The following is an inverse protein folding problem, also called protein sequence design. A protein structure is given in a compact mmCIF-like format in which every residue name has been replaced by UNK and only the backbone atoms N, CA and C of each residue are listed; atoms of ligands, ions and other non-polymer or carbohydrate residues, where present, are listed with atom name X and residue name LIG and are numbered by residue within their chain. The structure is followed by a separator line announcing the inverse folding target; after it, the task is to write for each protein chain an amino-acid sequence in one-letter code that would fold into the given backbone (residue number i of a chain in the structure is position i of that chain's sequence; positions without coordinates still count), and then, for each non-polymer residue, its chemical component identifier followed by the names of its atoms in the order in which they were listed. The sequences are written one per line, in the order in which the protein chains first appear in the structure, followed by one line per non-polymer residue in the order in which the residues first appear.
data_IF_707684127367
#
_entry.id   IF_707684127367
#
_cell.length_a   1.000
_cell.length_b   1.000
_cell.length_c   1.000
_cell.angle_alpha   90.00
_cell.angle_beta   90.00
_cell.angle_gamma   90.00
#
_symmetry.space_group_name_H-M   'P 1'
#
loop_
_entity.id
_entity.type
_entity.pdbx_description
1 polymer ?
#
# COMPACT_ATOMS: atom_id res chain seq x y z
N UNK A 1 -17.88 -13.19 -18.08
CA UNK A 1 -18.04 -12.00 -19.10
C UNK A 1 -17.37 -11.26 -19.21
N UNK A 2 -17.49 -11.21 -20.81
CA UNK A 2 -16.31 -10.32 -21.59
C UNK A 2 -16.45 -8.99 -21.79
N UNK A 3 -16.15 -8.52 -21.05
CA UNK A 3 -15.76 -7.06 -20.60
C UNK A 3 -15.51 -6.72 -22.21
N UNK A 4 -15.91 -6.43 -23.09
CA UNK A 4 -15.44 -6.34 -24.60
C UNK A 4 -16.12 -4.57 -24.50
N UNK A 5 -14.72 -3.59 -25.07
CA UNK A 5 -15.02 -2.08 -25.12
C UNK A 5 -16.16 -1.45 -25.04
N UNK A 6 -16.02 -0.29 -24.34
CA UNK A 6 -17.07 1.37 -25.19
C UNK A 6 -15.93 1.65 -26.59
N UNK A 7 -16.57 1.52 -27.22
CA UNK A 7 -15.95 2.20 -28.78
C UNK A 7 -15.94 3.39 -28.50
N UNK A 8 -16.26 4.12 -27.77
CA UNK A 8 -15.74 5.73 -27.72
C UNK A 8 -14.79 6.34 -26.58
N UNK A 9 -13.95 5.14 -26.30
CA UNK A 9 -12.44 5.27 -25.79
C UNK A 9 -11.08 5.60 -26.82
N UNK A 10 -10.93 6.51 -27.37
CA UNK A 10 -10.13 6.62 -28.50
C UNK A 10 -8.62 6.37 -28.12
N UNK A 11 -8.25 6.70 -26.58
CA UNK A 11 -7.25 6.74 -25.93
C UNK A 11 -6.36 5.53 -25.66
N UNK A 12 -6.68 4.77 -25.10
CA UNK A 12 -6.19 3.74 -23.95
C UNK A 12 -5.36 2.24 -24.56
N UNK A 13 -4.89 2.64 -25.82
CA UNK A 13 -3.67 2.13 -26.25
C UNK A 13 -2.71 2.70 -26.79
N UNK A 14 -2.54 4.15 -26.91
CA UNK A 14 -1.28 4.66 -27.44
C UNK A 14 -0.34 4.72 -25.88
N UNK A 15 0.39 3.36 -26.23
CA UNK A 15 1.24 2.91 -25.34
C UNK A 15 2.63 3.91 -26.56
N UNK A 16 3.11 5.06 -25.87
CA UNK A 16 4.29 5.47 -26.34
C UNK A 16 5.56 4.72 -25.73
N UNK A 17 6.29 3.94 -26.14
CA UNK A 17 6.96 2.94 -26.03
C UNK A 17 8.49 4.00 -26.11
N UNK A 18 9.27 3.56 -24.63
CA UNK A 18 10.61 4.50 -24.46
C UNK A 18 10.59 5.57 -23.27
N UNK A 19 11.85 5.86 -23.09
CA UNK A 19 11.70 7.22 -22.92
C UNK A 19 11.22 8.46 -23.66
N UNK A 20 10.41 9.31 -22.80
CA UNK A 20 9.88 10.26 -23.49
C UNK A 20 10.79 11.33 -22.87
N UNK A 21 11.12 12.07 -23.98
CA UNK A 21 11.24 13.49 -23.29
C UNK A 21 10.45 14.57 -22.89
N UNK A 22 10.27 15.20 -21.89
CA UNK A 22 9.82 16.37 -21.27
C UNK A 22 8.23 17.09 -22.13
N UNK A 23 9.11 17.25 -23.18
CA UNK A 23 8.35 17.85 -24.27
C UNK A 23 7.21 16.83 -24.85
N UNK A 24 7.72 15.41 -24.77
CA UNK A 24 6.51 14.36 -25.27
C UNK A 24 5.73 14.16 -24.56
N UNK A 25 6.16 14.19 -22.75
CA UNK A 25 5.62 14.01 -21.94
C UNK A 25 4.30 15.33 -21.45
N UNK A 26 4.80 16.27 -21.57
CA UNK A 26 3.61 17.66 -21.63
C UNK A 26 2.73 17.91 -22.96
N UNK A 27 3.16 17.30 -23.96
CA UNK A 27 2.21 17.44 -25.32
C UNK A 27 1.23 16.26 -25.04
N UNK A 28 1.15 14.85 -24.30
CA UNK A 28 0.64 13.87 -23.64
C UNK A 28 -0.49 14.39 -22.69
N UNK A 29 -0.02 14.89 -21.89
CA UNK A 29 -0.60 15.78 -20.50
C UNK A 29 -1.50 16.71 -21.24
N UNK A 30 -1.01 17.64 -22.21
CA UNK A 30 -2.09 19.36 -22.57
C UNK A 30 -3.17 18.31 -23.68
N UNK A 31 -2.65 17.01 -24.53
CA UNK A 31 -3.95 16.26 -25.14
C UNK A 31 -4.54 15.84 -24.03
N UNK A 32 -4.26 15.37 -23.07
CA UNK A 32 -5.29 14.92 -22.15
C UNK A 32 -6.59 15.10 -21.39
N UNK A 33 -6.02 16.45 -21.21
CA UNK A 33 -6.15 17.38 -20.26
C UNK A 33 -6.22 19.02 -20.62
N UNK A 34 -6.73 19.20 -21.54
CA UNK A 34 -6.74 20.27 -22.85
C UNK A 34 -7.17 21.82 -22.04
N UNK A 35 -7.83 21.13 -20.77
CA UNK A 35 -8.45 22.48 -19.63
C UNK A 35 -7.95 22.95 -18.22
N UNK A 36 -6.83 22.30 -18.16
CA UNK A 36 -5.62 21.77 -17.02
C UNK A 36 -4.75 23.33 -17.31
N UNK A 37 -5.29 24.18 -16.50
CA UNK A 37 -4.25 25.27 -16.58
C UNK A 37 -2.94 25.04 -15.05
N UNK A 38 -2.06 24.65 -15.05
CA UNK A 38 -1.37 24.54 -14.15
C UNK A 38 -0.35 26.19 -13.59
N UNK A 39 -0.95 26.70 -12.55
CA UNK A 39 -0.25 27.90 -12.32
C UNK A 39 1.35 28.15 -12.02
N UNK A 40 1.73 26.39 -12.14
CA UNK A 40 3.44 26.61 -11.26
C UNK A 40 4.52 26.23 -12.84
N UNK A 41 3.98 26.42 -13.96
CA UNK A 41 4.88 25.95 -15.09
C UNK A 41 5.47 26.94 -15.45
N UNK A 42 6.55 27.40 -15.78
CA UNK A 42 7.16 28.49 -16.53
C UNK A 42 6.69 28.59 -18.12
N UNK A 43 6.43 29.41 -18.72
CA UNK A 43 6.02 29.79 -19.72
C UNK A 43 7.17 29.07 -20.37
N UNK A 44 7.00 28.38 -21.53
CA UNK A 44 8.58 28.15 -22.43
C UNK A 44 8.35 28.42 -23.68
N UNK A 45 8.60 29.53 -24.03
CA UNK A 45 8.33 30.68 -25.18
C UNK A 45 8.57 29.81 -26.20
N UNK A 46 6.88 29.42 -27.34
CA UNK A 46 7.01 29.15 -28.47
C UNK A 46 7.87 29.88 -29.32
N UNK A 47 8.79 29.62 -29.77
CA UNK A 47 9.78 30.12 -30.91
C UNK A 47 9.97 28.47 -31.80
N UNK A 48 9.06 28.50 -32.18
CA UNK A 48 9.65 27.07 -32.78
C UNK A 48 8.85 27.67 -34.47
N UNK A 49 9.95 27.99 -35.55
CA UNK A 49 9.89 28.20 -36.89
C UNK A 49 9.53 26.63 -37.40
N UNK A 50 8.01 26.81 -38.09
CA UNK A 50 7.39 25.48 -39.27
C UNK A 50 8.29 25.63 -40.39
N UNK A 51 9.34 24.64 -40.18
CA UNK A 51 9.52 23.65 -41.61
C UNK A 51 8.53 22.98 -41.85
N UNK A 52 8.10 22.88 -43.48
CA UNK A 52 7.29 21.78 -43.99
C UNK A 52 7.51 20.48 -44.29
N UNK A 53 6.43 19.91 -43.36
CA UNK A 53 6.59 18.34 -43.52
C UNK A 53 6.36 18.38 -45.01
N UNK A 54 8.04 17.58 -45.34
CA UNK A 54 7.23 17.01 -46.85
C UNK A 54 6.76 15.17 -46.38
N UNK A 55 5.84 14.99 -47.33
CA UNK A 55 4.08 13.92 -47.54
C UNK A 55 5.52 12.73 -47.55
N UNK A 56 6.03 11.86 -46.81
CA UNK A 56 6.32 10.31 -46.88
C UNK A 56 5.35 9.83 -47.13
N UNK A 57 5.54 8.70 -48.30
CA UNK A 57 4.58 8.08 -49.21
C UNK A 57 4.13 6.64 -48.15
N UNK A 58 3.23 5.91 -48.03
CA UNK A 58 2.75 4.90 -47.21
C UNK A 58 3.33 4.33 -47.07
N UNK A 59 4.62 3.56 -46.22
CA UNK A 59 5.17 2.61 -45.42
C UNK A 59 4.24 1.70 -44.97
N UNK A 60 4.21 0.73 -45.36
CA UNK A 60 3.37 -0.84 -44.81
C UNK A 60 3.61 -0.99 -43.63
N UNK A 61 2.62 -0.72 -42.68
CA UNK A 61 2.13 -0.64 -41.47
C UNK A 61 2.48 -2.09 -40.88
N UNK A 62 3.79 -2.27 -40.27
CA UNK A 62 4.35 -3.62 -39.86
C UNK A 62 3.48 -3.46 -38.66
N UNK A 63 2.74 -4.25 -37.90
CA UNK A 63 1.86 -4.95 -37.04
C UNK A 63 2.51 -3.99 -35.44
N UNK A 64 2.08 -3.02 -35.47
CA UNK A 64 2.25 -2.30 -33.93
C UNK A 64 2.84 -3.09 -33.01
N UNK A 65 3.92 -3.61 -32.39
CA UNK A 65 3.84 -4.48 -31.29
C UNK A 65 3.53 -3.38 -29.90
N UNK A 66 2.55 -3.32 -29.46
CA UNK A 66 1.90 -2.74 -28.38
C UNK A 66 2.26 -3.27 -27.17
N UNK A 67 3.31 -4.11 -26.96
CA UNK A 67 3.86 -4.21 -25.67
C UNK A 67 5.44 -4.98 -26.00
N UNK A 68 6.36 -4.74 -25.71
CA UNK A 68 7.98 -5.40 -25.62
C UNK A 68 7.93 -6.40 -24.05
N UNK A 69 8.48 -7.77 -23.97
CA UNK A 69 8.43 -8.51 -23.25
C UNK A 69 9.64 -7.85 -22.17
N UNK A 70 10.22 -7.99 -21.19
CA UNK A 70 11.30 -7.40 -20.51
C UNK A 70 12.65 -8.66 -20.81
N UNK A 71 13.27 -8.29 -21.21
CA UNK A 71 14.46 -9.50 -21.07
C UNK A 71 15.30 -9.53 -20.00
N UNK A 72 14.95 -8.90 -18.75
CA UNK A 72 15.22 -9.23 -17.61
C UNK A 72 14.65 -10.15 -16.77
N UNK A 73 15.69 -10.68 -16.12
CA UNK A 73 15.27 -12.01 -14.92
C UNK A 73 14.36 -11.79 -14.17
N UNK A 74 12.87 -12.28 -14.03
CA UNK A 74 11.83 -11.93 -12.86
C UNK A 74 11.87 -13.21 -12.19
N UNK A 75 12.53 -12.93 -11.36
CA UNK A 75 12.13 -14.10 -9.85
C UNK A 75 11.54 -13.33 -8.81
N UNK A 76 12.21 -14.27 -7.62
CA UNK A 76 11.32 -14.19 -6.19
C UNK A 76 12.21 -12.60 -5.83
N UNK A 77 13.36 -12.66 -5.43
CA UNK A 77 14.60 -11.24 -5.54
C UNK A 77 14.17 -9.90 -6.00
N UNK A 78 14.42 -10.06 -7.59
CA UNK A 78 13.20 -8.80 -8.28
C UNK A 78 12.52 -8.45 -8.34
N UNK A 79 11.27 -9.47 -8.03
CA UNK A 79 9.90 -8.77 -8.02
C UNK A 79 9.49 -8.37 -6.45
N UNK A 80 10.56 -8.54 -5.44
CA UNK A 80 10.72 -8.04 -3.94
C UNK A 80 11.38 -6.70 -4.18
N UNK A 81 12.16 -6.51 -4.96
CA UNK A 81 12.78 -5.18 -5.18
C UNK A 81 12.03 -4.24 -6.13
N UNK A 82 11.34 -4.50 -7.32
CA UNK A 82 10.17 -3.55 -8.08
C UNK A 82 9.18 -3.59 -7.28
N UNK A 83 8.87 -4.76 -6.53
CA UNK A 83 7.50 -4.02 -5.82
C UNK A 83 7.51 -2.98 -4.19
N UNK A 84 9.44 -2.89 -4.03
CA UNK A 84 9.52 -1.76 -2.87
C UNK A 84 9.68 -0.60 -3.96
N UNK A 85 10.31 -0.56 -5.14
CA UNK A 85 10.61 0.60 -5.63
C UNK A 85 9.45 1.21 -5.76
N UNK A 86 8.32 0.31 -6.31
CA UNK A 86 6.45 1.30 -6.82
C UNK A 86 6.19 1.62 -5.36
N UNK A 87 6.29 0.47 -4.63
CA UNK A 87 5.62 1.28 -3.24
C UNK A 87 6.74 2.81 -2.69
N UNK A 88 7.93 2.89 -2.76
CA UNK A 88 8.24 4.08 -2.47
C UNK A 88 7.53 5.09 -3.75
N UNK A 89 7.74 4.42 -4.86
CA UNK A 89 7.09 5.81 -5.77
C UNK A 89 5.91 6.55 -5.76
N UNK A 90 4.88 5.20 -5.02
CA UNK A 90 3.81 5.01 -4.53
C UNK A 90 3.96 7.05 -3.08
N UNK A 91 4.48 6.43 -2.24
CA UNK A 91 4.71 7.40 -1.15
C UNK A 91 5.04 8.17 -1.97
N UNK A 92 6.38 9.06 -2.80
CA UNK A 92 6.92 10.24 -2.92
C UNK A 92 6.05 11.05 -4.07
N UNK A 93 5.39 10.35 -4.63
CA UNK A 93 4.80 10.95 -6.19
C UNK A 93 3.38 10.45 -6.00
N UNK A 94 2.62 9.42 -5.79
CA UNK A 94 1.40 9.35 -5.86
C UNK A 94 0.38 9.62 -4.56
N UNK A 95 1.01 9.84 -3.18
CA UNK A 95 0.29 10.16 -2.30
C UNK A 95 -0.47 11.67 -2.39
N UNK A 96 0.66 12.83 -2.50
CA UNK A 96 0.46 14.33 -3.02
C UNK A 96 -0.12 14.45 -3.97
N UNK A 97 -0.21 13.93 -5.30
CA UNK A 97 -0.66 13.84 -6.52
C UNK A 97 -1.66 14.81 -6.78
N UNK A 98 -1.29 16.36 -7.00
CA UNK A 98 -2.20 17.16 -7.58
C UNK A 98 -2.76 17.50 -6.07
N UNK A 99 -2.10 17.43 -5.05
CA UNK A 99 -2.75 18.85 -3.50
C UNK A 99 -1.58 18.93 -2.80
N UNK A 100 -1.58 19.56 -1.93
CA UNK A 100 -0.75 19.66 -1.07
C UNK A 100 -1.17 19.38 0.08
N UNK A 101 -2.41 18.70 0.36
CA UNK A 101 -2.62 18.63 2.16
C UNK A 101 -3.69 17.10 1.75
N UNK A 102 -3.24 16.23 2.51
CA UNK A 102 -4.36 14.91 3.29
C UNK A 102 -5.21 15.35 4.48
N UNK A 103 -6.12 15.05 4.51
CA UNK A 103 -7.45 15.02 5.86
C UNK A 103 -7.77 13.80 5.44
N UNK A 104 -9.07 13.66 6.45
CA UNK A 104 -10.42 12.41 6.17
C UNK A 104 -10.00 11.46 5.42
N UNK A 105 -10.64 10.72 4.00
CA UNK A 105 -10.73 9.84 3.65
C UNK A 105 -8.98 9.63 2.95
N UNK A 106 -8.30 10.53 2.39
CA UNK A 106 -7.43 10.84 2.21
C UNK A 106 -6.38 10.37 2.98
N UNK A 107 -5.94 10.93 3.91
CA UNK A 107 -5.37 10.73 4.79
C UNK A 107 -5.35 9.43 5.56
N UNK A 108 -6.91 9.11 6.21
CA UNK A 108 -7.36 7.27 6.37
C UNK A 108 -6.75 6.58 5.39
N UNK A 109 -7.30 6.54 3.49
CA UNK A 109 -6.41 5.58 2.72
C UNK A 109 -4.99 5.19 2.88
N UNK A 110 -4.15 6.63 3.13
CA UNK A 110 -2.32 6.46 3.15
C UNK A 110 -2.40 5.28 4.77
N UNK A 111 -2.84 5.69 5.78
CA UNK A 111 -2.90 5.70 7.13
C UNK A 111 -2.87 3.72 6.89
N UNK A 112 -4.29 3.55 6.25
CA UNK A 112 -4.11 1.69 6.20
C UNK A 112 -3.66 1.21 5.15
N UNK A 113 -3.04 2.27 4.24
CA UNK A 113 -2.69 1.09 3.16
C UNK A 113 -1.21 0.71 3.76
N UNK A 114 -0.43 2.02 4.80
CA UNK A 114 0.49 1.77 5.22
C UNK A 114 0.57 0.19 6.45
N UNK A 115 -0.76 0.48 6.80
CA UNK A 115 -0.69 -0.76 7.98
C UNK A 115 -0.99 -1.79 7.60
N UNK A 116 -1.76 -1.78 6.35
CA UNK A 116 -2.20 -2.98 5.50
C UNK A 116 -0.16 -3.70 4.74
N UNK A 117 -0.13 -3.01 4.64
CA UNK A 117 1.59 -3.30 4.13
C UNK A 117 2.68 -3.48 4.20
N UNK A 118 2.28 -3.17 5.74
CA UNK A 118 3.44 -3.43 7.06
C UNK A 118 3.03 -4.67 7.73
N UNK A 119 1.74 -5.30 7.60
CA UNK A 119 1.27 -6.65 7.88
C UNK A 119 1.90 -7.54 7.06
N UNK A 120 1.45 -7.44 5.35
CA UNK A 120 1.65 -8.26 4.22
C UNK A 120 2.76 -8.26 3.21
N UNK A 121 3.95 -6.92 3.77
CA UNK A 121 5.06 -7.44 2.87
C UNK A 121 5.92 -7.94 3.11
N UNK A 122 7.01 -8.85 2.14
CA UNK A 122 7.79 -10.01 2.20
C UNK A 122 8.57 -9.51 3.52
N UNK A 123 8.45 -10.65 4.19
CA UNK A 123 10.02 -10.32 5.06
C UNK A 123 9.92 -9.24 6.79
N UNK A 124 9.90 -10.25 7.92
CA UNK A 124 9.84 -9.46 9.24
C UNK A 124 10.34 -8.48 9.34
N UNK A 125 11.84 -7.96 8.77
CA UNK A 125 12.04 -7.23 9.26
C UNK A 125 11.75 -5.62 8.64
N UNK A 126 11.38 -6.22 7.67
CA UNK A 126 10.78 -5.38 6.25
C UNK A 126 9.36 -4.62 6.78
N UNK A 127 8.58 -5.37 7.27
CA UNK A 127 7.11 -5.36 8.04
C UNK A 127 7.57 -4.49 9.21
N UNK A 128 8.32 -4.40 10.04
CA UNK A 128 8.68 -3.62 10.91
C UNK A 128 8.45 -2.40 10.62
N UNK A 129 9.84 -2.56 9.44
CA UNK A 129 10.17 -0.97 9.08
C UNK A 129 9.05 -0.31 8.49
N UNK A 130 8.18 -0.61 7.75
CA UNK A 130 7.23 -0.06 7.18
C UNK A 130 6.64 0.18 8.06
N UNK A 131 6.19 -0.53 9.39
CA UNK A 131 5.10 -0.69 10.58
C UNK A 131 5.63 0.78 11.48
N UNK A 132 6.78 1.24 11.69
CA UNK A 132 7.50 2.47 12.01
C UNK A 132 7.02 3.70 11.23
N UNK A 133 6.70 3.71 10.17
CA UNK A 133 6.27 4.96 9.10
C UNK A 133 4.41 4.89 9.65
N UNK A 134 3.97 4.23 9.34
CA UNK A 134 2.53 3.85 10.14
C UNK A 134 2.62 4.45 11.12
N UNK A 135 3.06 3.52 12.16
CA UNK A 135 2.49 4.64 13.57
C UNK A 135 2.90 6.18 13.93
N UNK A 136 4.25 6.27 12.86
CA UNK A 136 4.41 7.67 12.82
C UNK A 136 3.89 8.75 12.51
N UNK A 137 3.11 8.30 11.65
CA UNK A 137 1.34 9.39 11.26
C UNK A 137 -0.05 8.53 11.85
N UNK A 138 -0.34 7.81 12.47
CA UNK A 138 -0.87 7.23 12.74
C UNK A 138 -2.09 8.25 13.97
N UNK A 139 -2.11 8.82 14.79
CA UNK A 139 -2.11 9.77 15.40
C UNK A 139 -2.78 10.91 14.51
N UNK A 140 -1.95 11.35 13.46
CA UNK A 140 -1.84 12.92 12.86
C UNK A 140 -3.51 13.07 12.10
N UNK A 141 -4.06 14.26 12.51
CA UNK A 141 -5.17 14.49 11.74
C UNK A 141 -5.32 15.20 10.40
N UNK A 142 -4.28 15.64 10.04
CA UNK A 142 -3.53 16.79 9.00
C UNK A 142 -2.19 16.26 8.77
N UNK A 143 -2.10 16.08 6.97
CA UNK A 143 -0.54 16.09 6.81
C UNK A 143 -0.25 16.85 6.15
N UNK A 144 0.59 17.85 5.75
CA UNK A 144 0.67 18.32 4.31
C UNK A 144 2.34 18.16 3.63
N UNK A 145 2.49 18.16 2.37
CA UNK A 145 3.36 17.27 2.09
C UNK A 145 5.14 18.22 2.42
N UNK A 146 5.06 19.15 3.06
CA UNK A 146 6.54 19.26 3.53
C UNK A 146 7.09 18.56 4.82
N UNK A 147 5.67 17.91 5.71
CA UNK A 147 5.56 17.37 6.56
C UNK A 147 5.86 16.27 6.17
N UNK A 148 4.89 15.64 5.50
CA UNK A 148 5.52 13.92 4.52
C UNK A 148 6.84 14.13 4.13
N UNK A 149 6.90 14.80 3.16
CA UNK A 149 8.34 14.86 2.92
C UNK A 149 9.29 14.64 3.61
N UNK A 150 9.24 15.58 4.86
CA UNK A 150 10.53 14.90 6.10
C UNK A 150 10.41 13.97 6.79
N UNK A 151 9.15 13.36 7.31
CA UNK A 151 8.99 12.27 7.99
C UNK A 151 9.65 11.29 6.85
N UNK A 152 9.08 11.30 5.55
CA UNK A 152 9.26 9.83 5.15
C UNK A 152 10.94 10.26 4.70
N UNK A 153 11.70 11.24 4.61
CA UNK A 153 13.29 11.42 4.10
C UNK A 153 13.78 10.93 5.36
N UNK A 154 13.21 11.47 6.43
CA UNK A 154 14.00 10.52 8.00
C UNK A 154 13.63 9.30 7.77
N UNK A 155 12.59 8.98 7.69
CA UNK A 155 12.03 7.47 7.70
C UNK A 155 13.27 6.60 6.72
N UNK A 156 13.45 7.09 5.41
CA UNK A 156 14.70 6.07 4.34
C UNK A 156 15.66 5.98 5.20
N UNK A 157 16.49 7.24 5.61
CA UNK A 157 17.52 7.42 6.25
C UNK A 157 17.62 6.56 7.18
N UNK A 158 16.79 6.22 8.04
CA UNK A 158 16.23 5.42 9.42
C UNK A 158 16.48 3.88 9.26
N UNK A 159 15.69 3.32 8.05
CA UNK A 159 14.89 2.31 7.71
C UNK A 159 16.48 1.28 7.26
N UNK A 160 17.95 1.53 6.94
CA UNK A 160 18.89 0.51 6.50
C UNK A 160 19.66 0.43 8.20
N UNK A 161 19.45 0.96 8.94
CA UNK A 161 19.97 1.11 10.26
C UNK A 161 18.99 -0.11 10.98
N UNK A 162 17.64 0.20 10.73
CA UNK A 162 16.52 -0.36 11.33
C UNK A 162 16.38 -2.33 10.41
N UNK A 163 17.00 -2.37 9.67
CA UNK A 163 17.17 -3.67 9.02
C UNK A 163 18.80 -4.46 9.46
N UNK A 164 19.28 -3.57 9.54
CA UNK A 164 20.67 -4.49 10.63
C UNK A 164 20.22 -4.56 11.60
N UNK A 165 19.67 -4.07 12.30
CA UNK A 165 19.63 -4.84 13.57
C UNK A 165 18.76 -5.51 13.44
N UNK A 166 17.99 -5.99 13.15
CA UNK A 166 17.23 -7.73 12.71
C UNK A 166 18.19 -8.72 11.96
N UNK A 167 18.68 -8.35 10.70
CA UNK A 167 19.34 -9.17 9.64
C UNK A 167 20.88 -9.07 9.85
N UNK A 168 21.64 -10.39 9.93
CA UNK A 168 22.75 -10.03 9.10
C UNK A 168 22.49 -10.42 8.24
N UNK A 169 23.13 -9.40 6.98
CA UNK A 169 23.16 -9.50 5.66
C UNK A 169 24.35 -10.64 4.72
N UNK A 170 25.32 -10.85 5.65
CA UNK A 170 26.72 -11.80 5.77
C UNK A 170 26.14 -13.20 6.20
N UNK A 171 25.36 -13.38 6.49
CA UNK A 171 24.15 -14.79 6.79
C UNK A 171 24.29 -15.65 5.46
N UNK A 172 24.74 -16.62 4.83
CA UNK A 172 24.46 -17.00 3.33
C UNK A 172 23.27 -18.25 3.73
N UNK A 173 23.33 -18.54 4.87
CA UNK A 173 21.72 -19.63 5.26
C UNK A 173 19.98 -18.22 4.89
N UNK A 174 20.56 -17.24 5.01
CA UNK A 174 19.62 -15.78 4.17
C UNK A 174 19.27 -15.92 3.45
N UNK A 175 18.03 -16.35 2.62
CA UNK A 175 17.82 -16.33 0.42
C UNK A 175 18.40 -14.90 0.63
N UNK A 176 18.43 -15.04 -0.99
CA UNK A 176 19.11 -13.54 -1.33
C UNK A 176 18.04 -12.65 -0.72
N UNK A 177 16.73 -12.64 -1.18
CA UNK A 177 15.96 -11.59 -1.49
C UNK A 177 15.43 -11.08 0.38
N UNK A 178 15.99 -11.58 1.12
CA UNK A 178 16.05 -11.45 2.66
C UNK A 178 17.24 -10.47 3.09
N UNK A 179 18.30 -10.77 2.25
CA UNK A 179 19.72 -10.06 2.52
C UNK A 179 19.76 -8.37 1.75
N UNK A 180 18.84 -7.80 1.10
CA UNK A 180 18.59 -6.67 0.55
C UNK A 180 18.09 -5.76 1.57
N UNK A 181 18.91 -4.69 2.05
CA UNK A 181 18.93 -3.74 3.10
C UNK A 181 18.56 -2.42 2.48
N UNK A 182 18.62 -2.40 1.21
CA UNK A 182 18.22 -0.80 0.47
C UNK A 182 16.97 -0.54 -0.26
N UNK A 183 16.08 -1.67 -0.04
CA UNK A 183 14.30 -1.63 -0.50
C UNK A 183 13.79 -0.50 -0.14
N UNK A 184 14.33 0.46 0.67
CA UNK A 184 13.52 1.40 0.82
C UNK A 184 13.78 2.56 0.79
N UNK A 185 15.08 2.40 -0.20
CA UNK A 185 16.00 3.74 0.04
C UNK A 185 15.28 4.44 -1.63
N UNK A 186 15.69 6.14 -1.42
CA UNK A 186 15.47 6.57 -3.02
C UNK A 186 14.29 6.82 -3.65
N UNK A 187 13.98 7.44 -4.89
CA UNK A 187 13.02 7.97 -4.99
C UNK A 187 12.02 6.62 -5.54
N UNK A 188 12.22 5.35 -5.91
CA UNK A 188 11.19 4.23 -6.36
C UNK A 188 11.22 4.41 -7.47
N UNK A 189 12.39 4.76 -8.21
CA UNK A 189 12.15 4.71 -9.78
C UNK A 189 13.16 3.40 -10.36
N UNK A 190 14.05 2.56 -9.76
CA UNK A 190 14.67 1.51 -10.28
C UNK A 190 14.09 -0.11 -10.34
N UNK A 191 14.06 0.05 -11.10
CA UNK A 191 13.01 -2.05 -11.38
C UNK A 191 14.37 -2.44 -11.86
N UNK A 192 14.24 -4.03 -11.84
CA UNK A 192 14.75 -4.56 -11.75
C UNK A 192 14.73 -5.72 -12.67
N UNK A 193 13.36 -6.22 -13.30
CA UNK A 193 12.71 -6.79 -13.70
C UNK A 193 11.60 -6.15 -14.73
N UNK A 194 10.81 -5.32 -13.91
CA UNK A 194 10.10 -4.58 -14.39
C UNK A 194 10.61 -3.62 -15.72
N UNK A 195 9.42 -2.66 -16.36
CA UNK A 195 9.54 -1.79 -17.25
C UNK A 195 9.57 -0.82 -16.54
N UNK A 196 8.50 -0.70 -16.11
CA UNK A 196 7.35 0.38 -15.83
C UNK A 196 6.96 0.59 -13.80
N UNK A 197 6.66 1.36 -13.44
CA UNK A 197 6.05 1.40 -11.87
C UNK A 197 4.57 0.21 -12.22
N UNK A 198 4.05 -0.01 -12.63
CA UNK A 198 2.74 -0.59 -12.76
C UNK A 198 3.10 -2.19 -12.75
N UNK A 199 4.45 -2.45 -13.46
CA UNK A 199 4.60 -3.56 -13.45
C UNK A 199 4.87 -3.89 -12.03
N UNK A 200 5.83 -3.13 -10.95
CA UNK A 200 6.37 -3.31 -9.57
C UNK A 200 4.98 -3.14 -8.92
N UNK A 201 3.96 -2.34 -9.37
CA UNK A 201 2.78 -2.11 -8.53
C UNK A 201 2.14 -3.54 -8.37
N UNK A 202 1.87 -4.05 -9.51
CA UNK A 202 1.38 -5.54 -9.25
C UNK A 202 1.90 -6.60 -8.76
N UNK A 203 3.60 -6.16 -8.66
CA UNK A 203 3.89 -7.18 -7.72
C UNK A 203 3.56 -7.21 -6.66
N UNK A 204 3.58 -5.80 -5.81
CA UNK A 204 3.09 -5.29 -4.87
C UNK A 204 1.74 -6.17 -4.12
N UNK A 205 0.51 -5.92 -5.50
CA UNK A 205 -0.63 -6.62 -5.11
C UNK A 205 -0.32 -8.03 -4.84
N UNK A 206 0.19 -8.56 -5.95
CA UNK A 206 0.10 -10.19 -5.51
C UNK A 206 0.70 -10.53 -4.35
N UNK A 207 1.91 -10.16 -3.87
CA UNK A 207 2.43 -10.35 -2.41
C UNK A 207 1.56 -9.83 -1.47
N UNK A 208 0.74 -9.24 -1.52
CA UNK A 208 -0.03 -8.42 -0.29
C UNK A 208 -1.34 -9.81 -0.24
N UNK A 209 -1.71 -10.09 -1.91
CA UNK A 209 -2.73 -11.35 -1.43
C UNK A 209 -2.63 -12.34 -0.72
N UNK A 210 -1.50 -12.90 -0.53
CA UNK A 210 -0.15 -13.94 -0.72
C UNK A 210 0.49 -14.25 0.55
N UNK A 211 1.10 -13.52 1.23
CA UNK A 211 2.11 -12.99 2.55
C UNK A 211 1.30 -12.56 3.72
N UNK A 212 1.29 -13.58 4.54
CA UNK A 212 1.11 -13.33 5.88
C UNK A 212 2.08 -14.46 6.88
N UNK A 213 2.11 -13.40 8.20
CA UNK A 213 3.08 -14.28 9.05
C UNK A 213 1.80 -14.72 10.36
N UNK A 214 0.94 -13.38 10.56
CA UNK A 214 -0.24 -13.81 11.44
C UNK A 214 -1.12 -14.84 11.06
N UNK A 215 -1.30 -16.25 11.15
CA UNK A 215 -2.15 -17.17 10.64
C UNK A 215 -3.70 -16.91 10.68
N UNK A 216 -4.43 -16.86 10.45
CA UNK A 216 -6.26 -17.01 10.14
C UNK A 216 -6.72 -15.47 10.65
N UNK A 217 -5.83 -14.37 10.39
CA UNK A 217 -6.78 -13.10 10.29
C UNK A 217 -7.74 -12.64 8.95
N UNK A 218 -8.97 -13.24 9.24
CA UNK A 218 -9.68 -13.19 8.45
C UNK A 218 -10.20 -11.64 7.62
N UNK A 219 -9.86 -10.35 8.72
CA UNK A 219 -10.23 -8.97 8.98
C UNK A 219 -9.12 -8.65 7.70
N UNK A 220 -7.93 -9.03 8.16
CA UNK A 220 -6.84 -8.21 7.52
C UNK A 220 -6.85 -8.57 6.00
N UNK A 221 -7.26 -10.16 5.84
CA UNK A 221 -7.77 -10.19 4.72
C UNK A 221 -8.56 -9.76 3.83
N UNK A 222 -9.61 -9.16 4.14
CA UNK A 222 -10.62 -8.82 3.75
C UNK A 222 -9.97 -7.32 3.50
N UNK A 223 -9.01 -6.64 4.42
CA UNK A 223 -8.09 -5.35 4.04
C UNK A 223 -7.44 -5.05 3.25
N UNK A 224 -6.90 -6.34 2.76
CA UNK A 224 -6.15 -6.37 1.31
C UNK A 224 -6.98 -5.53 0.49
N UNK A 225 -8.17 -6.62 -0.18
CA UNK A 225 -8.70 -6.21 -1.49
C UNK A 225 -9.36 -4.78 -0.95
N UNK A 226 -9.68 -4.37 0.39
CA UNK A 226 -10.19 -2.88 0.61
C UNK A 226 -9.54 -1.63 0.18
N UNK A 227 -8.24 -2.33 0.91
CA UNK A 227 -7.01 -1.27 0.83
C UNK A 227 -5.98 -1.00 -0.46
N UNK A 228 -6.26 -1.65 -1.17
CA UNK A 228 -5.51 -1.70 -2.77
C UNK A 228 -6.95 -0.84 -3.26
N UNK A 229 -8.25 -1.40 -3.68
CA UNK A 229 -9.82 -0.20 -3.70
C UNK A 229 -9.41 1.36 -3.44
N UNK A 230 -9.12 1.09 -1.90
CA UNK A 230 -8.73 3.11 -1.45
C UNK A 230 -7.78 3.22 -2.14
N UNK A 231 -6.23 2.71 -2.09
CA UNK A 231 -5.51 3.13 -2.91
C UNK A 231 -5.52 3.51 -4.31
N UNK A 232 -5.71 2.80 -5.18
CA UNK A 232 -6.20 3.06 -6.18
C UNK A 232 -7.03 4.05 -6.89
N UNK A 233 -8.32 4.26 -6.06
CA UNK A 233 -9.09 5.28 -5.75
C UNK A 233 -8.12 6.76 -5.22
N UNK A 234 -7.53 6.77 -4.60
CA UNK A 234 -7.28 7.84 -4.17
C UNK A 234 -5.55 8.60 -4.41
N UNK A 235 -4.81 7.45 -5.18
CA UNK A 235 -3.18 7.80 -5.22
C UNK A 235 -2.59 7.44 -6.16
N UNK A 236 -3.41 6.60 -7.21
CA UNK A 236 -3.49 6.00 -8.58
C UNK A 236 -3.35 7.08 -9.29
N UNK A 237 -2.25 7.60 -10.41
CA UNK A 237 -2.44 8.74 -11.03
C UNK A 237 -2.53 8.40 -12.45
N UNK A 238 -2.61 6.68 -12.94
CA UNK A 238 -3.40 6.48 -14.12
C UNK A 238 -4.88 7.00 -13.82
N UNK A 239 -5.65 8.10 -14.57
CA UNK A 239 -6.99 8.16 -14.25
C UNK A 239 -7.87 6.77 -14.21
N UNK A 240 -7.50 6.95 -16.33
CA UNK A 240 -8.35 5.82 -17.11
C UNK A 240 -7.57 4.37 -16.29
N UNK A 241 -6.32 3.92 -15.99
CA UNK A 241 -6.17 3.00 -14.97
C UNK A 241 -7.12 2.58 -14.13
N UNK A 242 -7.47 4.12 -13.19
CA UNK A 242 -7.95 3.71 -11.69
C UNK A 242 -9.73 3.40 -11.90
N UNK A 243 -10.28 4.36 -13.02
CA UNK A 243 -11.49 4.37 -13.37
C UNK A 243 -11.92 2.67 -13.51
N UNK A 244 -11.17 2.13 -14.64
CA UNK A 244 -11.40 0.65 -15.03
C UNK A 244 -11.46 -0.16 -13.52
N UNK A 245 -9.98 -0.09 -13.00
CA UNK A 245 -10.38 -0.33 -11.80
C UNK A 245 -11.46 -0.69 -10.73
N UNK A 246 -11.96 0.54 -10.50
CA UNK A 246 -12.81 1.05 -9.44
C UNK A 246 -14.07 0.62 -10.14
N UNK A 247 -14.67 0.18 -11.26
CA UNK A 247 -15.31 0.07 -11.94
C UNK A 247 -15.47 -2.01 -11.86
N UNK A 248 -14.36 -2.17 -11.94
CA UNK A 248 -14.52 -3.99 -11.91
C UNK A 248 -14.06 -4.31 -10.21
N UNK A 249 -13.57 -3.62 -9.38
CA UNK A 249 -13.52 -3.94 -8.23
C UNK A 249 -14.69 -2.73 -6.83
N UNK A 250 -15.91 -3.19 -6.96
CA UNK A 250 -16.36 -2.38 -6.31
C UNK A 250 -16.95 -2.79 -4.90
N UNK A 251 -17.53 -2.50 -3.62
CA UNK A 251 -17.70 -2.44 -2.31
C UNK A 251 -17.99 -3.78 -2.51
N UNK A 252 -19.15 -4.39 -3.20
CA UNK A 252 -20.09 -5.69 -3.36
C UNK A 252 -18.77 -6.82 -3.80
N UNK A 253 -17.57 -6.37 -4.21
CA UNK A 253 -16.31 -7.58 -4.44
C UNK A 253 -15.57 -7.45 -3.21
N UNK A 254 -15.60 -6.24 -2.29
CA UNK A 254 -15.27 -6.48 -1.24
C UNK A 254 -16.04 -7.55 -0.31
N UNK A 255 -17.72 -7.80 0.27
CA UNK A 255 -18.21 -8.23 0.42
C UNK A 255 -18.16 -9.88 -0.31
N UNK A 256 -18.17 -9.85 -1.38
CA UNK A 256 -18.34 -11.33 -1.82
C UNK A 256 -17.04 -12.08 -1.19
N UNK A 257 -15.75 -11.33 -1.44
CA UNK A 257 -14.11 -11.85 -0.56
C UNK A 257 -14.84 -12.22 1.05
N UNK A 258 -15.57 -11.21 1.38
CA UNK A 258 -15.71 -11.94 3.04
C UNK A 258 -16.79 -13.13 3.30
N UNK A 259 -16.91 -12.89 2.52
CA UNK A 259 -18.20 -14.35 2.46
C UNK A 259 -17.90 -15.48 2.19
N UNK A 260 -16.67 -15.51 1.51
CA UNK A 260 -15.92 -16.39 0.72
C UNK A 260 -15.64 -18.08 2.02
N UNK A 261 -16.06 -19.01 2.05
CA UNK A 261 -15.56 -20.31 2.57
C UNK A 261 -13.92 -20.20 3.13
N UNK A 262 -13.43 -19.98 1.77
CA UNK A 262 -11.75 -19.67 1.92
C UNK A 262 -11.28 -19.06 1.61
N UNK A 263 -11.06 -17.43 2.21
CA UNK A 263 -10.97 -16.20 1.95
C UNK A 263 -9.48 -15.58 1.49
N UNK A 264 -8.70 -16.82 1.60
CA UNK A 264 -7.37 -16.53 1.26
C UNK A 264 -7.16 -17.03 -0.24
N UNK A 265 -7.96 -18.17 -0.74
CA UNK A 265 -8.04 -18.67 -1.92
C UNK A 265 -9.34 -17.77 -2.29
N UNK A 266 -10.10 -16.93 -2.28
CA UNK A 266 -10.76 -16.44 -2.64
C UNK A 266 -10.01 -14.80 -3.18
N UNK A 267 -8.76 -14.43 -2.24
CA UNK A 267 -8.63 -13.05 -2.60
C UNK A 267 -7.20 -13.37 -3.50
N UNK A 268 -6.70 -14.57 -3.38
CA UNK A 268 -5.29 -14.50 -4.51
C UNK A 268 -6.30 -14.76 -6.13
N UNK A 269 -6.68 -16.05 -6.12
CA UNK A 269 -7.97 -15.68 -7.43
C UNK A 269 -8.37 -14.99 -7.69
N UNK A 270 -9.17 -13.32 -7.07
CA UNK A 270 -9.55 -12.37 -7.46
C UNK A 270 -8.30 -11.55 -8.35
N UNK A 271 -7.64 -11.85 -7.32
CA UNK A 271 -6.73 -10.77 -8.38
C UNK A 271 -5.83 -11.20 -9.04
N UNK A 272 -5.50 -12.22 -9.16
CA UNK A 272 -5.18 -13.03 -10.80
C UNK A 272 -6.50 -12.78 -11.70
N UNK A 273 -7.18 -12.65 -11.13
CA UNK A 273 -8.46 -13.37 -12.83
C UNK A 273 -8.56 -11.19 -12.96
N UNK A 274 -8.73 -10.67 -12.17
CA UNK A 274 -8.44 -9.25 -12.65
C UNK A 274 -7.69 -9.07 -13.02
N UNK A 275 -6.35 -9.40 -12.82
CA UNK A 275 -5.43 -8.98 -14.06
C UNK A 275 -5.07 -9.37 -15.27
N UNK A 276 -5.35 -10.58 -15.35
CA UNK A 276 -5.54 -11.33 -16.34
C UNK A 276 -6.63 -10.68 -17.42
N UNK A 277 -7.43 -10.09 -16.77
CA UNK A 277 -8.70 -9.09 -17.54
C UNK A 277 -7.99 -8.23 -18.10
N UNK A 278 -7.25 -7.49 -17.21
CA UNK A 278 -6.70 -6.34 -17.46
C UNK A 278 -5.39 -6.62 -18.62
N UNK A 279 -5.02 -7.95 -18.76
CA UNK A 279 -3.98 -8.68 -19.80
C UNK A 279 -4.74 -8.57 -21.19
N UNK A 280 -6.17 -8.85 -21.39
CA UNK A 280 -6.98 -8.92 -22.56
C UNK A 280 -6.91 -7.50 -23.26
N UNK A 281 -7.62 -7.08 -21.86
CA UNK A 281 -8.54 -5.66 -22.21
C UNK A 281 -6.85 -4.83 -22.97
N UNK A 282 -5.67 -4.59 -22.11
CA UNK A 282 -4.43 -3.85 -23.51
C UNK A 282 -3.21 -4.61 -23.90
N UNK A 283 -4.11 -5.88 -24.48
CA UNK A 283 -3.65 -7.43 -25.26
C UNK A 283 -1.94 -7.51 -24.71
N UNK A 284 -2.15 -7.60 -23.39
CA UNK A 284 -0.94 -8.23 -22.81
C UNK A 284 -0.72 -9.80 -22.74
N UNK A 285 0.23 -10.67 -22.70
CA UNK A 285 -0.02 -11.90 -22.85
C UNK A 285 -0.99 -12.48 -21.36
N UNK A 286 -1.31 -13.58 -21.38
CA UNK A 286 -1.92 -14.03 -20.54
C UNK A 286 -1.55 -15.22 -19.61
N UNK A 287 -1.31 -14.67 -18.05
CA UNK A 287 -0.27 -14.88 -17.42
C UNK A 287 -1.25 -15.92 -16.65
N UNK A 288 -0.37 -17.29 -16.23
CA UNK A 288 1.02 -17.63 -16.71
C UNK A 288 0.74 -18.01 -18.40
N UNK A 289 2.20 -17.98 -18.83
CA UNK A 289 2.13 -18.28 -20.13
C UNK A 289 2.52 -20.26 -19.60
N UNK A 290 2.05 -20.31 -20.94
CA UNK A 290 2.26 -22.14 -20.99
C UNK A 290 4.00 -22.59 -21.20
N UNK A 291 4.90 -21.63 -21.15
CA UNK A 291 6.31 -21.50 -20.95
C UNK A 291 6.56 -21.69 -19.86
N UNK A 292 5.70 -20.95 -19.01
CA UNK A 292 5.81 -20.70 -17.63
C UNK A 292 5.47 -21.18 -16.83
N UNK A 293 4.48 -21.86 -17.09
CA UNK A 293 3.59 -23.49 -16.27
C UNK A 293 2.56 -23.96 -17.05
N UNK A 294 3.54 -25.47 -17.59
CA UNK A 294 2.79 -26.06 -18.60
C UNK A 294 1.80 -26.74 -18.20
N UNK A 295 1.51 -26.86 -17.18
CA UNK A 295 0.56 -28.01 -15.66
C UNK A 295 -0.76 -26.72 -15.93
N UNK A 296 -0.23 -25.11 -15.97
CA UNK A 296 -1.84 -24.65 -15.76
C UNK A 296 -2.91 -24.55 -17.04
N UNK A 297 -2.43 -24.95 -17.49
CA UNK A 297 -3.35 -25.13 -18.87
C UNK A 297 -3.73 -23.16 -19.57
N UNK A 298 -4.15 -22.96 -19.92
CA UNK A 298 -4.42 -21.75 -21.18
C UNK A 298 -5.82 -20.84 -20.86
N UNK A 299 -6.08 -19.81 -21.45
CA UNK A 299 -7.10 -18.92 -20.85
C UNK A 299 -8.40 -19.64 -21.34
N UNK A 300 -9.35 -19.83 -20.42
CA UNK A 300 -10.78 -20.39 -20.64
C UNK A 300 -10.66 -22.11 -19.98
N UNK A 301 -9.75 -22.21 -20.19
CA UNK A 301 -9.32 -23.85 -19.59
C UNK A 301 -8.10 -24.06 -18.45
N UNK A 302 -8.15 -23.11 -17.47
CA UNK A 302 -7.39 -23.02 -16.80
C UNK A 302 -7.66 -24.31 -15.44
N UNK A 303 -6.67 -25.52 -15.21
CA UNK A 303 -6.60 -25.84 -14.12
C UNK A 303 -5.99 -25.68 -12.91
N UNK A 304 -7.47 -24.66 -12.42
CA UNK A 304 -7.60 -24.03 -11.08
C UNK A 304 -6.10 -24.64 -9.86
N UNK A 305 -5.99 -25.76 -9.81
CA UNK A 305 -5.47 -26.00 -8.76
C UNK A 305 -3.68 -25.93 -8.94
N UNK A 306 -3.25 -26.31 -10.05
CA UNK A 306 -1.73 -25.85 -10.61
C UNK A 306 -1.50 -24.34 -11.12
N UNK A 307 -2.65 -23.70 -10.97
CA UNK A 307 -2.51 -22.19 -11.08
C UNK A 307 -2.03 -21.61 -9.68
N UNK A 308 -3.06 -21.94 -8.63
CA UNK A 308 -2.84 -21.71 -7.34
C UNK A 308 -1.46 -21.70 -6.69
N UNK A 309 -1.33 -23.00 -7.20
CA UNK A 309 0.48 -23.64 -6.75
C UNK A 309 1.36 -22.46 -6.96
N UNK A 310 1.26 -21.94 -8.56
CA UNK A 310 1.96 -21.72 -9.46
C UNK A 310 2.35 -20.10 -8.67
N UNK A 311 0.75 -19.62 -8.19
CA UNK A 311 1.04 -18.32 -7.89
C UNK A 311 1.42 -18.37 -6.28
N UNK A 312 1.60 -19.41 -5.55
CA UNK A 312 2.42 -19.22 -4.44
C UNK A 312 3.78 -19.84 -4.28
N UNK A 313 4.35 -20.74 -5.44
CA UNK A 313 5.93 -20.40 -5.63
C UNK A 313 6.14 -19.01 -6.31
N UNK A 314 5.53 -18.19 -7.11
CA UNK A 314 6.00 -17.12 -7.61
C UNK A 314 5.81 -15.67 -6.60
N UNK A 315 4.94 -15.86 -5.34
CA UNK A 315 4.40 -14.58 -4.82
C UNK A 315 4.69 -14.97 -2.99
N UNK A 316 4.71 -15.89 -2.93
CA UNK A 316 5.00 -16.43 -1.75
C UNK A 316 6.67 -16.37 -0.78
N UNK A 317 6.49 -15.59 0.26
CA UNK A 317 8.01 -15.48 0.44
C UNK A 317 8.04 -16.17 1.94
N UNK A 318 8.66 -17.17 2.06
CA UNK A 318 8.92 -17.95 3.08
C UNK A 318 10.55 -17.52 4.11
N UNK A 319 9.86 -17.06 4.99
CA UNK A 319 11.25 -16.75 6.05
C UNK A 319 11.93 -18.01 7.07
N UNK A 320 13.30 -18.65 6.89
CA UNK A 320 13.74 -19.64 7.06
C UNK A 320 13.58 -19.33 8.61
N UNK A 321 13.28 -20.64 9.04
CA UNK A 321 13.41 -21.31 10.73
C UNK A 321 15.24 -21.16 11.26
N UNK A 322 15.55 -20.42 11.42
CA UNK A 322 16.84 -20.27 11.31
C UNK A 322 17.19 -20.64 13.10
N UNK A 323 17.75 -21.75 13.00
CA UNK A 323 17.86 -22.28 14.53
C UNK A 323 17.93 -20.91 15.37
N UNK A 324 17.80 -20.38 16.58
CA UNK A 324 18.43 -19.54 17.29
C UNK A 324 19.69 -20.13 17.79
N UNK A 325 21.03 -18.83 17.96
CA UNK A 325 21.87 -19.71 18.58
C UNK A 325 21.69 -19.32 19.85
N UNK A 326 21.94 -20.92 20.55
CA UNK A 326 21.89 -21.08 21.79
C UNK A 326 22.96 -19.39 22.37
N UNK A 327 22.12 -18.80 22.91
CA UNK A 327 22.76 -18.25 24.10
C UNK A 327 23.32 -19.00 24.77
N UNK A 328 24.63 -18.92 24.95
CA UNK A 328 25.57 -19.71 26.02
C UNK A 328 24.62 -19.28 27.16
N UNK A 329 24.40 -20.49 27.81
CA UNK A 329 23.94 -20.59 29.22
C UNK A 329 24.64 -20.36 29.88
N UNK A 330 25.20 -18.95 30.89
CA UNK A 330 25.29 -19.09 32.03
C UNK A 330 26.88 -18.54 32.14
N UNK A 331 27.74 -18.03 33.24
CA UNK A 331 28.49 -17.42 33.75
C UNK A 331 30.00 -18.49 33.49
N UNK A 332 30.78 -18.16 32.50
CA UNK A 332 31.93 -19.05 32.36
C UNK A 332 32.67 -19.26 33.98
N UNK A 333 32.07 -19.78 34.74
CA UNK A 333 33.17 -20.30 35.61
C UNK A 333 35.04 -20.17 35.51
N UNK A 334 35.28 -19.00 35.13
CA UNK A 334 36.87 -18.73 35.19
C UNK A 334 37.94 -19.29 36.31
N UNK A 335 38.12 -20.19 36.63
CA UNK A 335 39.24 -20.80 37.21
C UNK A 335 40.66 -20.10 36.86
N UNK A 336 41.49 -19.08 37.36
CA UNK A 336 42.71 -18.58 37.38
C UNK A 336 43.66 -19.91 37.25
N UNK A 337 44.56 -20.03 36.58
CA UNK A 337 45.59 -20.80 36.45
C UNK A 337 46.48 -21.12 37.48
N UNK A 338 46.33 -20.49 38.62
CA UNK A 338 47.43 -20.55 39.40
C UNK A 338 47.16 -21.30 41.15
N UNK A 339 46.35 -21.80 41.09
CA UNK A 339 46.34 -22.92 42.20
C UNK A 339 47.03 -23.80 42.28
N UNK A 340 48.47 -24.26 42.09
CA UNK A 340 49.35 -24.92 42.35
C UNK A 340 50.69 -24.42 42.48
N UNK A 341 50.92 -23.51 43.55
CA UNK A 341 51.58 -23.15 44.18
C UNK A 341 51.82 -22.84 45.43
N UNK A 342 52.02 -23.72 46.79
CA UNK A 342 52.31 -23.60 47.68
C UNK A 342 53.45 -23.00 48.39
N UNK A 343 53.04 -21.64 48.65
CA UNK A 343 54.65 -21.16 49.41
C UNK A 343 53.63 -20.40 50.85
N UNK A 344 54.11 -21.06 52.12
CA UNK A 344 53.65 -20.72 53.61
C UNK A 344 53.53 -19.65 53.83
N UNK A 345 53.08 -19.43 54.90
CA UNK A 345 53.45 -19.02 56.78
C UNK A 345 52.65 -17.51 56.58
N UNK A 346 52.54 -16.60 57.75
CA UNK A 346 51.25 -16.70 58.58
C UNK A 346 51.12 -15.68 59.07
N UNK A 347 50.24 -15.87 60.14
CA UNK A 347 49.58 -15.19 61.45
C UNK A 347 48.64 -13.86 61.01
N UNK A 348 47.75 -13.86 62.14
CA UNK A 348 47.20 -12.51 62.81
C UNK A 348 45.61 -12.00 62.24
N UNK A 349 44.33 -12.67 62.73
CA UNK A 349 43.63 -11.78 63.89
C UNK A 349 43.35 -10.23 62.90
N UNK A 350 42.05 -9.93 62.97
CA UNK A 350 41.30 -8.85 63.38
C UNK A 350 39.96 -8.84 63.29
N UNK A 351 38.79 -8.66 64.18
CA UNK A 351 38.00 -8.39 64.59
C UNK A 351 36.95 -7.48 64.44
N UNK A 352 35.85 -7.61 64.05
CA UNK A 352 34.38 -6.35 64.84
C UNK A 352 34.79 -5.16 63.26
N UNK A 353 33.66 -4.33 63.41
CA UNK A 353 32.32 -4.41 63.77
C UNK A 353 31.26 -3.82 62.58
N UNK A 354 30.08 -4.20 62.53
CA UNK A 354 28.89 -3.71 63.00
C UNK A 354 28.51 -3.72 61.21
N UNK A 355 27.26 -3.75 61.35
CA UNK A 355 26.16 -3.33 60.06
C UNK A 355 25.08 -3.91 59.55
N UNK A 356 24.19 -5.00 59.67
CA UNK A 356 22.65 -5.71 59.39
C UNK A 356 22.17 -4.76 58.56
N UNK A 357 22.00 -4.64 57.25
CA UNK A 357 20.23 -4.08 57.01
C UNK A 357 19.80 -5.62 56.24
N UNK A 358 18.96 -6.14 56.37
CA UNK A 358 18.02 -6.80 55.71
C UNK A 358 16.92 -5.61 54.81
N UNK A 359 16.50 -5.55 53.30
CA UNK A 359 15.03 -5.60 53.01
C UNK A 359 14.73 -6.66 52.06
N UNK A 360 13.98 -7.31 52.75
CA UNK A 360 12.58 -8.33 51.80
C UNK A 360 12.34 -7.22 51.15
N UNK A 361 12.00 -7.77 50.13
CA UNK A 361 10.45 -8.22 49.12
C UNK A 361 9.58 -7.68 49.21
N UNK A 362 8.37 -6.50 48.59
CA UNK A 362 6.98 -6.67 48.97
C UNK A 362 6.71 -6.29 47.45
N UNK A 363 5.13 -6.76 46.81
CA UNK A 363 4.54 -7.46 45.78
C UNK A 363 3.44 -5.98 45.77
N UNK A 364 3.14 -5.99 44.59
CA UNK A 364 1.77 -5.39 44.08
C UNK A 364 1.89 -3.78 43.71
N UNK A 365 1.62 -3.31 42.43
CA UNK A 365 1.32 -2.37 41.85
C UNK A 365 -0.08 -2.90 41.21
N UNK A 366 -1.04 -2.30 41.35
CA UNK A 366 -1.96 -2.27 41.12
C UNK A 366 -2.63 -1.16 39.53
N UNK A 367 -2.47 -1.87 38.53
CA UNK A 367 -2.71 -1.04 37.35
C UNK A 367 -4.68 -0.28 37.04
N UNK A 368 -4.72 0.89 36.48
CA UNK A 368 -6.12 1.84 36.89
C UNK A 368 -6.84 0.67 35.37
N UNK A 369 -7.63 0.09 35.75
CA UNK A 369 -9.03 -0.10 34.21
C UNK A 369 -9.50 1.41 34.50
N UNK A 370 -9.75 1.69 32.92
CA UNK A 370 -11.43 2.65 32.50
C UNK A 370 -12.13 1.94 32.48
N UNK A 371 -12.88 1.93 33.75
CA UNK A 371 -14.50 1.61 32.96
C UNK A 371 -15.66 2.97 32.98
N UNK A 372 -15.97 2.95 31.98
CA UNK A 372 -17.42 3.49 31.40
C UNK A 372 -18.41 4.52 32.89
N UNK A 373 -18.50 5.04 32.76
CA UNK A 373 -19.60 5.46 34.15
C UNK A 373 -20.42 6.80 33.41
N UNK A 374 -21.27 6.84 32.85
CA UNK A 374 -22.77 7.49 32.45
C UNK A 374 -23.28 7.53 33.98
N UNK A 375 -23.24 8.91 34.29
CA UNK A 375 -24.82 9.46 34.58
C UNK A 375 -24.50 11.41 34.53
N UNK A 376 -25.22 12.25 34.28
CA UNK A 376 -25.73 13.32 33.64
C UNK A 376 -25.59 14.05 35.56
N UNK A 377 -24.93 15.03 35.58
CA UNK A 377 -26.02 16.42 36.33
C UNK A 377 -25.11 17.66 35.85
N UNK A 378 -25.89 18.41 35.04
CA UNK A 378 -26.32 20.26 34.32
C UNK A 378 -25.65 20.80 35.55
N UNK A 379 -24.59 21.88 35.38
CA UNK A 379 -24.27 23.16 36.00
C UNK A 379 -24.17 24.04 34.92
N UNK A 380 -25.26 25.34 34.85
CA UNK A 380 -25.57 25.88 34.48
C UNK A 380 -24.26 27.03 34.70
N UNK A 381 -23.80 27.55 33.94
CA UNK A 381 -23.03 28.90 33.51
C UNK A 381 -22.48 28.79 32.11
N UNK A 382 -23.04 28.77 31.03
CA UNK A 382 -22.76 29.28 29.64
C UNK A 382 -24.07 29.90 29.53
N UNK A 383 -23.67 31.55 29.20
CA UNK A 383 -24.50 32.30 28.50
C UNK A 383 -24.67 31.77 26.44
N UNK A 384 -26.22 31.54 26.81
CA UNK A 384 -26.61 31.58 25.44
C UNK A 384 -25.94 32.30 24.30
N UNK A 385 -25.04 31.93 23.22
CA UNK A 385 -25.48 32.46 22.22
C UNK A 385 -26.67 32.54 21.48
N UNK A 386 -27.06 34.16 21.05
CA UNK A 386 -27.99 34.50 20.38
C UNK A 386 -28.80 33.19 19.67
N UNK A 387 -29.96 32.71 19.49
CA UNK A 387 -31.04 31.93 18.77
C UNK A 387 -30.83 32.36 17.20
N UNK A 388 -29.97 33.62 16.51
CA UNK A 388 -31.20 34.04 15.62
C UNK A 388 -30.14 33.48 14.45
N UNK A 389 -29.00 33.02 14.32
CA UNK A 389 -27.91 32.59 12.99
C UNK A 389 -29.23 31.12 12.76
N UNK A 390 -29.17 30.45 13.84
CA UNK A 390 -29.52 28.73 13.74
C UNK A 390 -31.07 28.60 13.14
N UNK A 391 -31.94 29.89 13.38
CA UNK A 391 -32.57 29.95 12.21
C UNK A 391 -33.30 30.25 10.75
N UNK A 392 -32.25 30.85 10.45
CA UNK A 392 -32.06 30.95 9.12
C UNK A 392 -31.81 29.53 8.24
N UNK A 393 -30.82 28.78 8.97
CA UNK A 393 -30.81 27.25 8.17
C UNK A 393 -32.05 26.63 8.28
N UNK A 394 -33.12 26.87 9.24
CA UNK A 394 -34.22 26.36 9.25
C UNK A 394 -35.50 26.86 8.01
N UNK A 395 -34.90 28.14 7.45
CA UNK A 395 -36.16 28.88 6.20
C UNK A 395 -35.89 28.00 4.88
N UNK A 396 -34.78 27.48 4.98
CA UNK A 396 -34.76 26.51 3.21
C UNK A 396 -34.90 25.09 3.62
N UNK A 397 -35.04 24.34 4.79
CA UNK A 397 -35.74 22.92 5.42
C UNK A 397 -37.08 23.45 4.98
N UNK A 398 -37.95 24.10 5.65
CA UNK A 398 -39.31 24.47 5.99
C UNK A 398 -39.81 24.86 4.62
N UNK A 399 -39.13 25.39 3.74
CA UNK A 399 -39.33 25.87 2.20
C UNK A 399 -39.41 24.81 1.27
N UNK A 400 -38.33 23.91 1.49
CA UNK A 400 -38.30 22.79 0.86
C UNK A 400 -39.66 21.98 0.88
N UNK A 401 -39.65 22.05 2.35
CA UNK A 401 -40.89 20.67 3.36
C UNK A 401 -42.41 21.18 2.51
N UNK A 402 -42.84 22.39 2.85
CA UNK A 402 -43.74 23.08 1.81
C UNK A 402 -43.67 22.78 0.54
N UNK A 403 -43.03 23.03 -0.41
CA UNK A 403 -42.21 22.81 -1.94
C UNK A 403 -43.12 21.45 -2.24
N UNK A 404 -42.45 20.55 -1.76
CA UNK A 404 -42.88 18.76 -1.71
C UNK A 404 -44.65 18.95 -1.58
N UNK A 405 -44.82 19.40 0.02
CA UNK A 405 -46.48 18.81 0.39
C UNK A 405 -47.08 19.82 -0.89
N UNK A 406 -46.53 20.94 -1.60
CA UNK A 406 -47.14 21.65 -2.54
C UNK A 406 -47.46 20.52 -3.88
N UNK A 407 -46.52 20.06 -4.36
CA UNK A 407 -46.05 19.70 -5.21
C UNK A 407 -46.96 17.75 -5.50
N UNK A 408 -47.02 17.48 -3.75
CA UNK A 408 -48.14 16.13 -4.12
C UNK A 408 -49.17 16.47 -4.01
N UNK A 409 -50.05 17.62 -3.15
CA UNK A 409 -51.19 17.87 -3.54
C UNK A 409 -51.58 18.57 -4.85
N UNK A 410 -50.71 19.11 -5.19
CA UNK A 410 -50.87 19.17 -6.87
C UNK A 410 -51.14 17.92 -8.35
N UNK A 411 -50.09 17.27 -7.70
CA UNK A 411 -50.23 16.01 -8.31
C UNK A 411 -51.58 15.10 -8.13
N UNK A 412 -52.05 15.53 -7.13
CA UNK A 412 -53.23 14.78 -6.65
C UNK A 412 -54.00 14.82 -6.82
N UNK A 413 -54.51 16.04 -7.16
CA UNK A 413 -55.75 16.99 -7.95
C UNK A 413 -55.66 16.83 -9.72
N UNK A 414 -54.44 16.99 -10.33
CA UNK A 414 -54.71 16.87 -11.62
C UNK A 414 -55.06 14.84 -11.86
N UNK A 415 -55.00 13.84 -10.26
CA UNK A 415 -54.82 12.59 -11.22
C UNK A 415 -56.80 12.34 -10.94
N UNK A 416 -57.13 13.01 -10.33
CA UNK A 416 -58.74 13.30 -10.22
C UNK A 416 -59.69 13.84 -10.89
N UNK A 417 -59.08 14.93 -11.94
CA UNK A 417 -59.62 15.52 -13.05
C UNK A 417 -59.23 14.81 -14.81
N UNK A 418 -58.98 13.49 -14.43
CA UNK A 418 -58.59 13.02 -15.62
C UNK A 418 -59.61 12.42 -16.11
N UNK A 419 -60.50 12.93 -17.32
CA UNK A 419 -62.09 12.27 -17.95
C UNK A 419 -61.35 10.82 -18.59
N UNK A 420 -62.15 9.94 -18.17
CA UNK A 420 -61.84 8.20 -18.74
C UNK A 420 -62.33 8.08 -20.00
#
# INVERSE_FOLDING_TARGET
MAYNFNPKKLGENERVIGTHTLVEVIKYVDKQYPNYTDPKVPTLSTNVTTEPVQKKEPEEKKPVVIWEESKKPMNQTTRLQDAASAFIFGLKQGVFMGREVLEDMELDALKEWLRVVAKRFPGSANREIIQNLYTTISDTAILDFDSWDKILSAWQVNSTAMFHSKINVSDARLPEWQRIDNLFIGAGVTYRACALYTCGQWNMFHMMTMNQYEQHDDTLLIGVIATIRRFMKHFFGCVQCRDHFLEYNTLERVVEISKASDKALALKRWLWTMHNSVNRRVRHPIWPKESDCPTCGTDGKWVQVQVDKWLEDTYVFKEPVLPQLSTATGPILWKPKDAEMQIRNPANTYTDKEGDVNVRVASTVKVPVMTHSTQSKMSASAGLPSLDIFLWYLLPIVALGFYVVHARVRKNRYQLLRPR
#
